data_IF_054887831186
#
_entry.id   IF_054887831186
#
_cell.length_a   1.000
_cell.length_b   1.000
_cell.length_c   1.000
_cell.angle_alpha   90.00
_cell.angle_beta   90.00
_cell.angle_gamma   90.00
#
_symmetry.space_group_name_H-M   'P 1'
#
loop_
_entity.id
_entity.type
_entity.pdbx_description
1 polymer ?
#
# COMPACT_ATOMS: atom_id res chain seq x y z
N UNK A 1 -21.51 -24.65 -17.39
CA UNK A 1 -20.38 -24.09 -16.30
C UNK A 1 -19.25 -23.32 -17.54
N UNK A 2 -19.00 -23.50 -18.88
CA UNK A 2 -17.88 -23.40 -19.58
C UNK A 2 -18.79 -21.66 -20.41
N UNK A 3 -19.77 -21.68 -21.01
CA UNK A 3 -20.63 -20.78 -21.17
C UNK A 3 -20.46 -19.62 -20.24
N UNK A 4 -21.10 -19.75 -18.88
CA UNK A 4 -20.78 -18.83 -17.94
C UNK A 4 -19.84 -18.26 -17.64
N UNK A 5 -18.20 -19.07 -17.39
CA UNK A 5 -17.48 -18.86 -17.47
C UNK A 5 -16.41 -17.79 -18.44
N UNK A 6 -16.96 -17.81 -19.85
CA UNK A 6 -16.50 -17.26 -21.27
C UNK A 6 -17.06 -15.36 -21.24
N UNK A 7 -18.59 -15.56 -20.70
CA UNK A 7 -19.18 -14.26 -20.61
C UNK A 7 -18.56 -13.66 -19.36
N UNK A 8 -18.77 -14.76 -18.45
CA UNK A 8 -18.51 -13.60 -16.93
C UNK A 8 -16.94 -12.92 -16.33
N UNK A 9 -16.48 -13.70 -17.43
CA UNK A 9 -14.65 -13.47 -17.27
C UNK A 9 -14.04 -12.11 -17.46
N UNK A 10 -14.16 -11.49 -18.52
CA UNK A 10 -13.73 -10.75 -18.82
C UNK A 10 -14.20 -9.37 -17.69
N UNK A 11 -15.32 -9.23 -17.79
CA UNK A 11 -16.51 -8.01 -16.24
C UNK A 11 -15.53 -8.67 -14.94
N UNK A 12 -15.20 -9.67 -14.69
CA UNK A 12 -14.91 -10.14 -13.09
C UNK A 12 -12.85 -9.79 -13.54
N UNK A 13 -12.31 -9.83 -14.56
CA UNK A 13 -11.04 -9.46 -14.73
C UNK A 13 -11.03 -7.64 -14.54
N UNK A 14 -11.89 -7.11 -15.55
CA UNK A 14 -11.77 -5.70 -15.50
C UNK A 14 -12.05 -4.82 -14.17
N UNK A 15 -13.29 -5.53 -13.43
CA UNK A 15 -13.72 -5.01 -11.93
C UNK A 15 -12.42 -5.65 -11.20
N UNK A 16 -11.93 -6.31 -11.29
CA UNK A 16 -10.83 -6.95 -10.27
C UNK A 16 -9.62 -6.58 -10.56
N UNK A 17 -9.12 -5.83 -11.58
CA UNK A 17 -7.86 -4.75 -12.08
C UNK A 17 -8.32 -3.57 -11.73
N UNK A 18 -9.13 -2.88 -11.75
CA UNK A 18 -9.80 -1.39 -11.25
C UNK A 18 -9.30 -1.52 -9.66
N UNK A 19 -9.49 -2.69 -9.05
CA UNK A 19 -9.34 -2.78 -7.46
C UNK A 19 -7.60 -2.62 -7.38
N UNK A 20 -7.22 -3.51 -7.90
CA UNK A 20 -5.52 -3.58 -8.24
C UNK A 20 -5.12 -2.09 -8.32
N UNK A 21 -5.58 -1.61 -9.22
CA UNK A 21 -5.37 -0.17 -9.98
C UNK A 21 -5.55 1.20 -8.95
N UNK A 22 -6.42 0.50 -7.76
CA UNK A 22 -6.67 1.90 -6.88
C UNK A 22 -5.69 1.78 -6.07
N UNK A 23 -4.86 0.98 -5.76
CA UNK A 23 -3.86 0.92 -4.80
C UNK A 23 -2.96 1.89 -5.28
N UNK A 24 -2.70 2.81 -3.82
CA UNK A 24 -1.38 3.94 -4.05
C UNK A 24 -0.03 3.33 -4.50
N UNK A 25 0.18 3.54 -5.61
CA UNK A 25 1.84 3.17 -5.77
C UNK A 25 3.12 3.58 -5.23
N UNK A 26 2.41 4.50 -4.40
CA UNK A 26 3.75 5.16 -3.36
C UNK A 26 3.36 3.81 -1.99
N UNK A 27 2.76 3.25 -1.74
CA UNK A 27 2.61 2.51 -0.62
C UNK A 27 3.18 1.46 -1.21
N UNK A 28 2.84 0.87 -2.65
CA UNK A 28 4.16 -0.13 -3.19
C UNK A 28 5.74 0.17 -2.82
N UNK A 29 6.29 1.29 -3.20
CA UNK A 29 7.43 1.83 -3.31
C UNK A 29 8.07 1.83 -2.34
N UNK A 30 7.29 2.29 -1.06
CA UNK A 30 8.03 2.28 0.41
C UNK A 30 8.42 1.43 1.20
N UNK A 31 7.13 -0.05 0.76
CA UNK A 31 7.33 -1.25 1.27
C UNK A 31 8.76 -1.54 0.57
N UNK A 32 9.17 -1.38 -0.57
CA UNK A 32 10.21 -1.76 -1.46
C UNK A 32 11.29 -1.37 -0.54
N UNK A 33 11.22 -0.11 -0.80
CA UNK A 33 12.40 0.80 0.51
C UNK A 33 12.79 0.48 1.81
N UNK A 34 11.66 -0.09 2.33
CA UNK A 34 12.00 -1.42 3.64
C UNK A 34 12.36 -2.82 3.47
N UNK A 35 12.94 -2.88 2.29
CA UNK A 35 13.48 -4.26 2.08
C UNK A 35 12.24 -5.33 1.80
N UNK A 36 10.93 -5.31 1.55
CA UNK A 36 10.76 -6.42 1.52
C UNK A 36 10.10 -6.91 -0.03
N UNK A 37 10.56 -8.15 -0.39
CA UNK A 37 10.70 -8.31 -2.06
C UNK A 37 9.25 -8.43 -2.87
N UNK A 38 9.23 -8.35 -3.76
CA UNK A 38 8.19 -7.99 -4.77
C UNK A 38 7.13 -9.13 -4.47
N UNK A 39 6.95 -10.70 -4.07
CA UNK A 39 6.66 -11.49 -3.47
C UNK A 39 5.84 -11.13 -2.24
N UNK A 40 6.52 -10.48 -1.31
CA UNK A 40 5.85 -10.82 0.24
C UNK A 40 5.18 -8.54 0.06
N UNK A 41 5.75 -8.27 -1.13
CA UNK A 41 4.83 -6.90 -0.91
C UNK A 41 3.14 -6.94 -1.75
N UNK A 42 3.70 -8.43 -2.97
CA UNK A 42 1.64 -8.45 -3.27
C UNK A 42 0.81 -9.20 -2.05
N UNK A 43 1.73 -10.36 -1.61
CA UNK A 43 1.05 -11.45 -0.44
C UNK A 43 0.29 -10.28 0.57
N UNK A 44 1.43 -9.60 1.32
CA UNK A 44 0.95 -8.71 2.48
C UNK A 44 0.39 -7.52 2.57
N UNK A 45 0.32 -6.77 1.31
CA UNK A 45 0.44 -5.70 0.82
C UNK A 45 -0.62 -5.54 -0.10
N UNK A 46 -0.66 -5.95 -1.24
CA UNK A 46 -1.55 -5.60 -2.42
C UNK A 46 -2.81 -6.66 -2.54
N UNK A 47 -2.35 -8.04 -1.77
CA UNK A 47 -3.83 -8.77 -1.80
C UNK A 47 -4.82 -8.93 -0.98
N UNK A 48 -4.17 -8.20 0.41
CA UNK A 48 -5.52 -7.35 1.66
C UNK A 48 -6.02 -6.39 1.15
N UNK A 49 -5.62 -5.18 0.64
CA UNK A 49 -6.08 -3.93 0.17
C UNK A 49 -7.00 -4.07 -1.27
N UNK A 50 -6.69 -5.13 -2.17
CA UNK A 50 -7.13 -5.49 -3.34
C UNK A 50 -8.32 -6.41 -3.09
N UNK A 51 -8.00 -6.89 -1.79
CA UNK A 51 -9.28 -8.20 -1.43
C UNK A 51 -10.96 -7.41 -1.54
N UNK A 52 -10.95 -6.42 -1.29
CA UNK A 52 -12.40 -6.04 -1.08
C UNK A 52 -13.10 -5.99 -2.60
N UNK A 53 -12.26 -5.19 -3.57
CA UNK A 53 -12.42 -5.20 -5.04
C UNK A 53 -12.35 -6.43 -5.78
N UNK A 54 -11.47 -7.87 -5.56
CA UNK A 54 -11.43 -9.10 -5.91
C UNK A 54 -12.73 -9.63 -5.45
N UNK A 55 -13.28 -9.54 -3.76
CA UNK A 55 -14.75 -10.06 -3.98
C UNK A 55 -15.90 -9.40 -4.15
N UNK A 56 -15.95 -7.89 -4.94
CA UNK A 56 -17.11 -7.10 -5.49
C UNK A 56 -16.74 -7.79 -7.30
N UNK A 57 -15.23 -8.26 -7.59
CA UNK A 57 -15.65 -8.54 -8.97
C UNK A 57 -16.40 -9.95 -9.14
N UNK A 58 -15.50 -11.09 -8.11
CA UNK A 58 -16.05 -12.24 -8.02
C UNK A 58 -17.36 -12.20 -7.39
N UNK A 59 -17.88 -11.83 -6.99
CA UNK A 59 -19.44 -11.59 -6.92
C UNK A 59 -19.94 -11.09 -7.70
N UNK A 60 -20.14 -9.41 -8.35
CA UNK A 60 -20.29 -9.87 -9.69
C UNK A 60 -20.44 -10.40 -10.75
N UNK A 61 -19.11 -11.34 -11.37
CA UNK A 61 -19.31 -12.07 -12.18
C UNK A 61 -20.04 -13.41 -11.69
N UNK A 62 -20.15 -13.78 -10.50
CA UNK A 62 -21.13 -15.05 -10.47
C UNK A 62 -22.68 -14.67 -10.57
N UNK A 63 -23.38 -13.03 -10.02
CA UNK A 63 -24.34 -12.89 -10.26
C UNK A 63 -24.89 -12.62 -11.76
N UNK A 64 -24.02 -12.07 -12.67
CA UNK A 64 -23.75 -11.54 -14.05
C UNK A 64 -24.19 -13.33 -14.63
N UNK A 65 -23.09 -14.48 -14.09
CA UNK A 65 -23.43 -16.09 -14.61
C UNK A 65 -24.58 -16.50 -14.40
N UNK A 66 -25.34 -15.79 -12.97
CA UNK A 66 -26.31 -16.78 -12.59
C UNK A 66 -27.95 -16.32 -13.42
N UNK A 67 -27.76 -14.75 -14.00
CA UNK A 67 -28.15 -14.32 -15.03
C UNK A 67 -28.25 -15.12 -16.49
N UNK A 68 -27.38 -15.96 -16.71
CA UNK A 68 -27.00 -16.13 -17.89
C UNK A 68 -27.76 -17.54 -18.59
N UNK A 69 -29.34 -17.49 -18.85
CA UNK A 69 -30.60 -17.46 -19.51
C UNK A 69 -30.52 -18.05 -21.11
N UNK A 70 -30.00 -17.56 -21.44
CA UNK A 70 -30.10 -17.44 -23.28
C UNK A 70 -28.90 -18.72 -23.45
N UNK A 71 -27.44 -18.23 -23.60
CA UNK A 71 -26.44 -18.80 -23.93
C UNK A 71 -26.72 -20.49 -23.35
N UNK A 72 -27.16 -20.86 -22.00
CA UNK A 72 -27.50 -21.83 -21.14
C UNK A 72 -28.59 -22.88 -22.30
N UNK A 73 -29.20 -22.12 -22.24
CA UNK A 73 -30.70 -22.79 -23.32
C UNK A 73 -29.51 -23.60 -24.87
N UNK A 74 -29.16 -22.88 -25.38
CA UNK A 74 -28.46 -23.00 -26.66
C UNK A 74 -27.89 -23.88 -26.22
N UNK A 75 -26.56 -24.07 -25.60
CA UNK A 75 -25.55 -25.27 -25.31
C UNK A 75 -26.04 -26.46 -24.62
N UNK A 76 -26.81 -26.33 -23.26
CA UNK A 76 -27.14 -27.42 -22.60
C UNK A 76 -28.43 -27.62 -22.78
N UNK A 77 -29.59 -27.32 -23.23
CA UNK A 77 -30.81 -27.55 -23.47
C UNK A 77 -31.16 -27.65 -21.83
N UNK A 78 -32.79 -28.17 -22.15
CA UNK A 78 -33.77 -28.27 -20.95
C UNK A 78 -34.20 -29.98 -21.08
N UNK A 79 -33.38 -30.43 -20.04
CA UNK A 79 -34.11 -31.94 -19.48
C UNK A 79 -34.64 -31.79 -18.66
N UNK A 80 -35.74 -31.79 -18.15
CA UNK A 80 -36.46 -31.69 -16.72
C UNK A 80 -35.80 -32.91 -15.83
N UNK A 81 -35.10 -32.18 -14.79
CA UNK A 81 -35.18 -33.25 -13.51
C UNK A 81 -33.39 -33.40 -13.31
N UNK A 82 -32.79 -32.91 -14.59
CA UNK A 82 -31.14 -33.16 -15.00
C UNK A 82 -30.65 -32.11 -14.98
N UNK A 83 -31.11 -31.03 -15.90
CA UNK A 83 -30.02 -30.01 -16.26
C UNK A 83 -30.81 -28.62 -16.31
N UNK A 84 -32.36 -29.03 -15.46
CA UNK A 84 -33.06 -27.61 -15.11
C UNK A 84 -32.41 -26.41 -14.61
N UNK A 85 -32.23 -25.37 -14.56
CA UNK A 85 -31.56 -24.15 -13.89
C UNK A 85 -33.22 -23.50 -13.72
N UNK A 86 -32.74 -22.92 -12.30
CA UNK A 86 -33.69 -22.23 -11.71
C UNK A 86 -34.29 -21.25 -13.03
N UNK A 87 -33.49 -20.02 -14.05
CA UNK A 87 -34.26 -19.36 -14.39
C UNK A 87 -34.97 -20.07 -16.17
N UNK A 88 -34.46 -21.62 -16.29
CA UNK A 88 -34.94 -22.54 -17.07
C UNK A 88 -36.45 -22.97 -16.51
N UNK A 89 -37.04 -23.45 -15.34
CA UNK A 89 -37.70 -23.84 -14.74
C UNK A 89 -38.86 -22.56 -14.53
N UNK A 90 -38.39 -21.19 -14.55
CA UNK A 90 -39.36 -20.32 -14.71
C UNK A 90 -39.95 -20.28 -15.90
N UNK A 91 -39.12 -19.44 -17.17
CA UNK A 91 -39.42 -19.83 -18.21
C UNK A 91 -40.12 -21.01 -19.19
N UNK A 92 -40.23 -22.17 -18.40
CA UNK A 92 -41.08 -22.97 -19.30
C UNK A 92 -42.35 -23.55 -17.90
N UNK A 93 -42.45 -22.99 -16.82
CA UNK A 93 -43.52 -23.06 -16.13
C UNK A 93 -44.49 -21.59 -16.84
N UNK A 94 -44.06 -20.77 -17.60
CA UNK A 94 -44.68 -19.26 -17.63
C UNK A 94 -45.38 -20.08 -19.53
N UNK A 95 -44.33 -20.75 -20.37
CA UNK A 95 -44.59 -21.15 -21.51
C UNK A 95 -45.66 -22.23 -21.50
N UNK A 96 -45.71 -23.24 -20.55
CA UNK A 96 -46.74 -24.12 -19.95
C UNK A 96 -48.16 -23.27 -19.50
N UNK A 97 -48.31 -22.16 -19.05
CA UNK A 97 -49.34 -21.44 -18.60
C UNK A 97 -49.08 -21.82 -16.61
N UNK A 98 -48.70 -22.42 -16.43
CA UNK A 98 -48.59 -22.99 -15.05
C UNK A 98 -48.26 -21.82 -14.04
N UNK A 99 -48.87 -20.11 -14.22
CA UNK A 99 -48.25 -19.13 -13.63
C UNK A 99 -48.12 -19.33 -11.99
N UNK A 100 -48.66 -20.01 -11.70
CA UNK A 100 -48.63 -19.99 -9.63
C UNK A 100 -47.68 -20.49 -9.66
N UNK A 101 -47.02 -21.53 -10.27
CA UNK A 101 -45.61 -22.15 -10.28
C UNK A 101 -44.84 -21.49 -10.65
N UNK A 102 -44.59 -20.47 -11.34
CA UNK A 102 -44.07 -19.22 -11.69
C UNK A 102 -43.80 -17.99 -11.00
N UNK A 103 -44.93 -17.95 -10.54
CA UNK A 103 -44.47 -16.77 -9.29
C UNK A 103 -44.04 -16.48 -8.26
N UNK A 104 -44.27 -18.60 -7.93
CA UNK A 104 -43.48 -18.57 -6.28
C UNK A 104 -42.11 -18.64 -6.73
N UNK A 105 -41.65 -19.36 -8.44
CA UNK A 105 -40.09 -18.86 -8.39
C UNK A 105 -39.31 -17.38 -8.09
N UNK A 106 -39.91 -16.88 -8.97
CA UNK A 106 -40.12 -15.07 -8.99
C UNK A 106 -39.96 -14.92 -7.47
N UNK A 107 -40.99 -14.90 -7.23
CA UNK A 107 -40.82 -14.56 -5.56
C UNK A 107 -39.66 -15.20 -4.52
N UNK A 108 -38.83 -16.22 -4.81
CA UNK A 108 -38.04 -16.75 -4.32
C UNK A 108 -36.40 -16.20 -4.80
N UNK A 109 -36.28 -15.81 -5.89
CA UNK A 109 -35.13 -15.61 -6.46
C UNK A 109 -35.22 -13.80 -6.09
N UNK A 110 -36.26 -13.49 -6.07
CA UNK A 110 -36.39 -11.68 -6.11
C UNK A 110 -36.20 -11.74 -4.36
N UNK A 111 -35.96 -12.44 -3.33
CA UNK A 111 -35.97 -12.43 -1.97
C UNK A 111 -34.49 -12.96 -1.74
N UNK A 112 -34.08 -13.83 -2.76
CA UNK A 112 -32.23 -13.97 -2.86
C UNK A 112 -31.78 -13.33 -2.90
N UNK A 113 -31.76 -12.39 -4.14
CA UNK A 113 -31.30 -10.72 -4.52
C UNK A 113 -31.09 -9.44 -3.75
N UNK A 114 -32.48 -9.54 -3.17
CA UNK A 114 -32.21 -8.66 -2.33
C UNK A 114 -31.59 -8.71 -0.97
N UNK A 115 -31.71 -9.98 -0.25
CA UNK A 115 -31.14 -10.35 0.55
C UNK A 115 -29.56 -10.45 0.78
N UNK A 116 -29.10 -10.79 -0.83
CA UNK A 116 -27.37 -10.68 -1.21
C UNK A 116 -27.09 -9.20 -1.27
N UNK A 117 -28.00 -8.48 -2.37
CA UNK A 117 -27.23 -7.38 -2.18
C UNK A 117 -27.82 -6.70 -0.65
N UNK A 118 -28.40 -6.66 -0.01
CA UNK A 118 -28.75 -6.23 1.70
C UNK A 118 -27.09 -6.46 2.18
N UNK A 119 -26.85 -7.74 2.13
CA UNK A 119 -25.95 -8.42 2.69
C UNK A 119 -24.27 -8.01 2.67
N UNK A 120 -24.52 -7.74 1.09
CA UNK A 120 -23.22 -7.03 0.59
C UNK A 120 -22.93 -5.62 0.99
N UNK A 121 -23.93 -5.04 0.80
CA UNK A 121 -23.62 -3.54 1.43
C UNK A 121 -23.64 -3.15 2.49
N UNK A 122 -24.73 -4.28 3.81
CA UNK A 122 -23.92 -3.95 5.07
C UNK A 122 -22.16 -4.54 5.34
N UNK A 123 -21.88 -5.54 4.30
CA UNK A 123 -20.33 -5.96 5.22
C UNK A 123 -19.33 -5.10 3.92
N UNK A 124 -19.82 -4.37 2.90
CA UNK A 124 -19.21 -3.15 2.51
C UNK A 124 -19.04 -1.69 3.46
N UNK A 125 -19.75 -1.21 3.94
CA UNK A 125 -20.12 -0.19 4.71
C UNK A 125 -19.27 -0.54 5.78
N UNK A 126 -19.43 -1.80 7.03
CA UNK A 126 -18.02 -2.15 8.14
C UNK A 126 -16.86 -1.52 7.65
N UNK A 127 -16.33 -2.68 6.30
CA UNK A 127 -14.92 -2.22 6.04
C UNK A 127 -14.94 -0.67 5.87
N UNK A 128 -15.50 -0.47 4.69
CA UNK A 128 -15.10 1.60 4.52
C UNK A 128 -14.60 1.96 6.20
N UNK A 129 -15.49 1.78 7.16
CA UNK A 129 -15.61 2.40 8.37
C UNK A 129 -14.06 2.06 9.16
N UNK A 130 -13.63 1.16 8.43
CA UNK A 130 -11.96 0.46 8.94
C UNK A 130 -11.08 1.54 8.63
N UNK A 131 -11.32 2.02 7.60
CA UNK A 131 -10.03 2.04 6.54
C UNK A 131 -10.24 3.77 6.33
N UNK A 132 -11.50 4.32 6.87
CA UNK A 132 -12.02 6.09 5.99
C UNK A 132 -11.72 6.49 7.79
N UNK A 133 -11.53 6.37 9.01
CA UNK A 133 -11.77 6.89 10.26
C UNK A 133 -10.95 6.25 11.14
N UNK A 134 -9.77 6.77 10.62
CA UNK A 134 -8.84 6.60 12.49
C UNK A 134 -8.98 8.77 13.00
N UNK A 135 -10.63 8.63 13.44
CA UNK A 135 -9.90 9.89 14.25
C UNK A 135 -8.93 9.49 15.68
N UNK A 136 -8.33 10.52 15.54
CA UNK A 136 -7.00 10.63 17.29
C UNK A 136 -7.95 10.63 17.89
N UNK A 137 -8.32 10.10 18.69
CA UNK A 137 -8.70 10.26 20.03
C UNK A 137 -7.14 10.91 21.26
N UNK A 138 -7.71 12.47 20.45
CA UNK A 138 -5.98 13.34 21.56
C UNK A 138 -5.94 13.00 22.91
N UNK A 139 -5.62 12.01 23.64
CA UNK A 139 -5.58 12.55 24.72
C UNK A 139 -4.30 13.62 24.50
N UNK A 140 -5.13 14.74 24.85
CA UNK A 140 -4.19 16.05 24.98
C UNK A 140 -3.41 16.07 26.15
N UNK A 141 -2.13 15.18 25.57
CA UNK A 141 -1.04 15.58 26.81
C UNK A 141 -0.29 16.79 26.47
N UNK A 142 -0.44 18.12 27.09
CA UNK A 142 -0.40 19.14 27.28
C UNK A 142 0.58 18.95 27.68
N UNK A 143 2.06 18.82 27.08
CA UNK A 143 3.38 19.04 27.51
C UNK A 143 3.66 20.39 27.96
N UNK A 144 3.74 20.27 29.14
CA UNK A 144 4.07 22.01 29.74
C UNK A 144 5.60 21.83 29.19
N UNK A 145 5.83 22.27 28.53
CA UNK A 145 7.39 23.04 28.38
C UNK A 145 7.93 23.59 29.36
N UNK A 146 7.95 23.48 30.47
CA UNK A 146 8.68 24.24 31.16
C UNK A 146 9.94 24.76 31.00
N UNK A 147 9.85 26.02 30.77
CA UNK A 147 11.05 26.82 29.44
C UNK A 147 12.12 27.13 30.85
N UNK A 148 13.08 25.81 30.88
CA UNK A 148 14.06 26.22 31.77
C UNK A 148 15.34 26.39 30.77
N UNK A 149 16.12 27.22 30.79
CA UNK A 149 16.70 27.99 29.70
C UNK A 149 17.90 27.06 29.19
N UNK A 150 18.07 27.20 27.89
CA UNK A 150 19.15 26.55 27.10
C UNK A 150 20.08 26.84 27.44
N UNK A 151 20.93 27.07 28.56
CA UNK A 151 22.05 27.45 29.14
C UNK A 151 23.01 25.79 29.27
N UNK A 152 23.78 25.62 28.74
CA UNK A 152 25.17 24.45 28.92
C UNK A 152 24.94 23.23 29.11
N UNK A 153 24.31 22.43 28.45
CA UNK A 153 24.48 21.00 28.51
C UNK A 153 25.17 20.90 26.77
N UNK A 154 26.54 20.54 27.50
CA UNK A 154 27.37 20.10 26.51
C UNK A 154 26.84 18.37 26.19
N UNK A 155 26.04 18.60 25.03
CA UNK A 155 25.61 17.02 24.19
C UNK A 155 26.71 16.41 23.51
N UNK A 156 26.96 15.30 24.54
CA UNK A 156 27.99 14.57 24.29
C UNK A 156 28.00 13.65 23.25
N UNK A 157 28.03 13.62 22.46
CA UNK A 157 28.09 12.89 21.23
C UNK A 157 29.12 11.61 21.19
N UNK A 158 28.71 10.94 21.35
CA UNK A 158 29.65 9.72 20.83
C UNK A 158 30.79 9.81 20.23
N UNK A 159 31.95 10.28 20.62
CA UNK A 159 33.12 9.99 19.69
C UNK A 159 33.37 9.19 18.68
N UNK A 160 32.40 8.93 17.53
CA UNK A 160 32.61 8.30 16.50
C UNK A 160 34.47 8.43 15.95
N UNK A 161 35.37 7.68 15.78
CA UNK A 161 36.73 8.76 15.52
C UNK A 161 36.83 9.30 14.39
N UNK A 162 37.33 10.57 14.51
CA UNK A 162 37.69 11.30 12.87
C UNK A 162 36.79 11.03 11.92
N UNK A 163 35.63 11.07 11.72
CA UNK A 163 34.71 11.52 10.66
C UNK A 163 34.00 13.07 10.36
N UNK A 164 34.99 13.84 9.59
CA UNK A 164 34.15 15.06 9.03
C UNK A 164 32.75 15.17 8.72
N UNK A 165 31.85 15.96 9.87
CA UNK A 165 30.34 15.49 9.61
C UNK A 165 30.46 15.93 8.34
N UNK A 166 29.78 15.58 7.20
CA UNK A 166 29.61 16.42 5.75
C UNK A 166 28.76 15.36 4.69
N UNK A 167 28.07 16.01 4.16
CA UNK A 167 27.38 15.21 2.74
C UNK A 167 27.93 16.11 1.55
N UNK A 168 28.08 15.31 0.49
CA UNK A 168 28.81 15.79 -0.73
C UNK A 168 27.75 14.96 -1.52
N UNK A 169 26.90 15.51 -2.69
CA UNK A 169 25.82 15.41 -3.48
C UNK A 169 26.28 16.16 -4.39
N UNK A 170 26.99 14.70 -5.98
CA UNK A 170 26.85 15.61 -7.17
C UNK A 170 26.38 14.42 -8.15
N UNK A 171 25.10 14.60 -8.35
CA UNK A 171 24.38 13.43 -8.81
C UNK A 171 23.69 14.27 -10.20
N UNK A 172 23.61 13.22 -11.06
CA UNK A 172 22.55 13.99 -12.51
C UNK A 172 21.48 12.41 -12.42
N UNK A 173 20.22 12.61 -12.51
CA UNK A 173 19.05 11.68 -12.79
C UNK A 173 17.96 12.76 -14.19
N UNK A 174 17.74 11.59 -14.96
CA UNK A 174 16.90 11.88 -16.06
C UNK A 174 15.83 11.43 -15.54
N UNK A 175 14.96 12.15 -15.89
CA UNK A 175 13.04 11.43 -15.62
C UNK A 175 12.56 11.94 -17.35
N UNK A 176 11.66 11.42 -17.66
CA UNK A 176 10.60 11.82 -18.44
C UNK A 176 10.57 12.84 -19.04
N UNK A 177 10.64 13.89 -18.38
CA UNK A 177 10.02 15.70 -18.33
C UNK A 177 10.95 16.47 -18.10
N UNK A 178 11.88 15.83 -17.53
CA UNK A 178 13.28 17.01 -16.26
C UNK A 178 14.09 16.05 -16.51
N UNK A 179 15.25 17.35 -16.40
CA UNK A 179 16.71 16.67 -16.08
C UNK A 179 16.94 16.95 -14.57
N UNK A 180 17.53 16.28 -13.89
CA UNK A 180 17.89 16.93 -12.40
C UNK A 180 19.40 16.75 -12.24
N UNK A 181 20.18 17.72 -12.00
CA UNK A 181 21.56 18.08 -11.88
C UNK A 181 21.79 19.05 -10.35
N UNK A 182 22.42 17.98 -9.95
CA UNK A 182 22.48 18.89 -8.15
C UNK A 182 23.80 18.57 -7.86
N UNK A 183 24.60 19.54 -7.35
CA UNK A 183 25.75 19.60 -6.62
C UNK A 183 25.61 20.68 -5.56
N UNK A 184 25.96 19.81 -4.31
CA UNK A 184 26.53 20.83 -2.84
C UNK A 184 27.26 19.66 -2.26
N UNK A 185 27.63 20.51 -1.11
CA UNK A 185 28.56 19.34 -0.05
C UNK A 185 28.22 21.04 1.43
N UNK A 186 28.00 20.08 1.86
CA UNK A 186 27.85 20.58 3.59
C UNK A 186 28.14 20.54 4.87
N UNK A 187 28.77 20.47 5.80
CA UNK A 187 29.84 20.18 6.75
C UNK A 187 28.98 20.61 8.30
N UNK A 188 28.33 19.56 8.87
CA UNK A 188 27.40 19.52 9.73
C UNK A 188 26.67 20.26 10.20
N UNK A 189 26.36 21.02 9.25
CA UNK A 189 25.12 22.52 9.16
C UNK A 189 24.19 22.19 9.06
N UNK A 190 22.81 22.66 9.16
CA UNK A 190 21.55 22.33 8.41
C UNK A 190 21.32 22.83 7.41
N UNK A 191 21.30 22.36 6.06
CA UNK A 191 21.12 23.06 4.80
C UNK A 191 19.94 22.75 4.46
N UNK A 192 19.25 23.84 4.03
CA UNK A 192 17.96 23.62 3.72
C UNK A 192 18.16 23.88 1.89
N UNK A 193 17.06 22.91 1.26
CA UNK A 193 16.78 23.14 -0.25
C UNK A 193 15.64 23.59 -0.91
N UNK A 194 15.46 24.73 -1.10
CA UNK A 194 15.05 25.22 -1.79
C UNK A 194 14.37 25.52 -3.26
N UNK A 195 13.45 25.95 -3.91
CA UNK A 195 12.82 26.14 -5.41
C UNK A 195 11.78 25.74 -5.67
N UNK A 196 11.12 25.95 -6.87
CA UNK A 196 9.56 26.02 -6.96
C UNK A 196 9.18 24.79 -7.27
N UNK A 197 8.05 24.37 -7.17
CA UNK A 197 7.29 22.81 -7.03
C UNK A 197 7.83 22.00 -8.13
N UNK A 198 8.05 20.83 -8.13
CA UNK A 198 9.03 20.37 -9.19
C UNK A 198 10.40 20.58 -9.91
N UNK A 199 10.91 21.37 -9.00
CA UNK A 199 12.52 21.65 -9.07
C UNK A 199 13.42 20.63 -8.58
N UNK A 200 12.93 19.38 -8.75
CA UNK A 200 13.29 18.15 -7.99
C UNK A 200 14.31 18.13 -6.43
N UNK A 201 13.09 19.08 -5.67
CA UNK A 201 13.48 18.82 -3.77
C UNK A 201 13.60 17.67 -3.72
N UNK A 202 12.45 16.88 -3.60
CA UNK A 202 11.87 15.88 -2.91
C UNK A 202 12.90 15.11 -3.65
N UNK A 203 13.01 14.60 -5.13
CA UNK A 203 13.79 14.02 -5.27
C UNK A 203 15.56 13.68 -5.21
N UNK A 204 15.73 14.60 -4.63
CA UNK A 204 16.76 15.05 -4.47
C UNK A 204 17.55 14.38 -2.74
N UNK A 205 16.53 14.44 -2.42
CA UNK A 205 16.30 13.92 -0.91
C UNK A 205 16.35 12.46 -0.72
N UNK A 206 15.42 11.82 -1.51
CA UNK A 206 15.56 10.59 -2.16
C UNK A 206 16.02 9.95 -2.77
N UNK A 207 17.33 10.57 -3.69
CA UNK A 207 18.27 9.89 -4.05
C UNK A 207 19.19 10.08 -2.70
N UNK A 208 19.45 10.52 -2.06
CA UNK A 208 20.31 10.33 -0.93
C UNK A 208 19.81 9.64 0.20
N UNK A 209 18.81 9.25 0.16
CA UNK A 209 18.21 8.32 0.90
C UNK A 209 18.07 6.98 0.67
N UNK A 210 18.46 6.95 -1.08
CA UNK A 210 18.43 5.65 -1.45
C UNK A 210 16.94 4.87 -1.93
N UNK A 211 15.78 6.00 -1.64
CA UNK A 211 15.07 5.75 -2.23
C UNK A 211 14.33 5.65 -3.95
N UNK A 212 15.87 6.58 -4.58
CA UNK A 212 15.73 6.94 -5.83
C UNK A 212 16.73 6.60 -6.19
N UNK A 213 17.73 5.19 -7.33
CA UNK A 213 19.17 5.85 -7.81
C UNK A 213 19.18 7.09 -8.44
N UNK A 214 19.99 7.86 -8.88
CA UNK A 214 20.75 8.48 -9.74
C UNK A 214 20.82 7.97 -11.04
N UNK A 215 21.21 8.70 -12.40
CA UNK A 215 21.73 8.14 -13.40
C UNK A 215 22.63 7.94 -13.25
N UNK A 216 23.99 9.29 -12.82
CA UNK A 216 25.03 9.36 -12.86
C UNK A 216 25.62 10.03 -11.33
N UNK A 217 27.21 9.89 -10.95
CA UNK A 217 27.47 11.12 -10.13
C UNK A 217 27.94 10.36 -8.97
N UNK A 218 28.06 10.88 -8.02
CA UNK A 218 28.17 10.76 -6.49
C UNK A 218 27.53 11.16 -5.32
N UNK A 219 27.48 10.14 -4.06
CA UNK A 219 27.09 10.95 -3.12
C UNK A 219 27.94 10.06 -2.05
N UNK A 220 28.32 10.92 -1.26
CA UNK A 220 29.17 10.59 0.00
C UNK A 220 28.38 11.14 1.13
N UNK A 221 28.40 10.49 2.73
CA UNK A 221 28.62 11.05 4.25
C UNK A 221 29.25 10.44 4.58
N UNK A 222 29.67 11.03 5.58
CA UNK A 222 30.23 11.23 6.31
C UNK A 222 31.85 10.11 5.92
N UNK A 223 32.01 10.63 5.12
CA UNK A 223 33.69 9.89 4.16
C UNK A 223 33.44 8.41 3.53
N UNK A 224 31.88 8.33 3.75
CA UNK A 224 31.05 6.93 2.97
C UNK A 224 30.70 6.98 1.75
N UNK A 225 31.09 6.93 0.93
CA UNK A 225 30.33 6.51 -0.28
C UNK A 225 29.16 5.59 -0.74
N UNK A 226 27.72 6.45 -0.46
CA UNK A 226 26.49 6.00 -0.28
C UNK A 226 26.17 5.48 -1.84
N UNK A 227 27.11 6.35 -3.05
CA UNK A 227 26.43 6.04 -4.07
C UNK A 227 27.57 6.43 -4.82
N UNK A 228 28.01 5.94 -6.23
CA UNK A 228 29.22 5.93 -7.00
C UNK A 228 28.70 5.04 -8.27
N UNK A 229 28.29 6.12 -9.59
CA UNK A 229 27.94 5.43 -10.47
C UNK A 229 29.40 4.84 -11.91
N UNK A 230 30.53 5.65 -11.36
CA UNK A 230 31.98 5.07 -11.63
C UNK A 230 32.14 3.84 -11.10
N UNK A 231 32.45 3.92 -9.91
CA UNK A 231 33.16 2.64 -8.75
C UNK A 231 32.19 1.50 -9.05
N UNK A 232 30.95 1.70 -9.44
CA UNK A 232 29.10 1.09 -9.72
C UNK A 232 29.21 0.56 -7.74
N UNK A 233 29.07 1.89 -6.94
CA UNK A 233 28.76 1.66 -6.06
C UNK A 233 27.09 1.87 -5.43
N UNK A 234 26.76 1.07 -5.15
CA UNK A 234 24.91 1.80 -4.40
C UNK A 234 24.45 0.87 -3.17
N UNK A 235 24.59 1.55 -2.30
CA UNK A 235 24.48 1.45 -1.33
C UNK A 235 22.57 1.33 -0.74
N UNK A 236 22.23 0.24 -0.72
CA UNK A 236 20.63 0.22 -0.51
C UNK A 236 20.35 1.12 1.13
N UNK A 237 19.13 1.44 1.05
CA UNK A 237 18.59 2.54 1.64
C UNK A 237 18.47 2.16 3.02
N UNK A 238 18.53 0.99 3.48
CA UNK A 238 18.29 0.42 5.15
C UNK A 238 19.86 0.50 5.51
N UNK A 239 21.09 0.56 4.65
CA UNK A 239 22.15 0.64 4.73
C UNK A 239 23.03 2.05 5.21
N UNK A 240 22.11 2.60 4.32
CA UNK A 240 22.50 4.55 4.08
C UNK A 240 22.58 4.81 5.55
N UNK A 241 22.15 4.36 6.78
CA UNK A 241 21.68 4.89 7.88
C UNK A 241 21.53 6.43 7.81
N UNK A 242 20.13 7.20 6.64
CA UNK A 242 19.49 7.98 6.49
C UNK A 242 18.18 7.77 6.64
N UNK A 243 17.98 8.81 7.48
CA UNK A 243 16.62 9.38 8.11
C UNK A 243 15.83 10.05 7.60
N UNK A 244 14.68 9.68 6.36
CA UNK A 244 13.84 10.60 5.44
C UNK A 244 12.48 10.68 6.06
N UNK A 245 12.15 12.15 6.52
CA UNK A 245 10.89 12.28 7.09
C UNK A 245 9.70 12.92 5.60
N UNK A 246 8.84 11.89 5.28
CA UNK A 246 8.49 12.41 4.33
C UNK A 246 7.20 13.42 4.22
N UNK A 247 6.63 13.98 2.92
CA UNK A 247 5.81 14.99 3.48
C UNK A 247 4.29 14.56 3.36
N UNK A 248 3.80 13.52 3.21
CA UNK A 248 2.62 12.94 3.90
C UNK A 248 3.18 11.81 5.12
N UNK A 249 2.49 11.83 5.93
CA UNK A 249 3.00 11.08 7.22
C UNK A 249 2.45 9.23 6.97
N UNK A 250 4.14 8.79 6.61
CA UNK A 250 3.68 7.74 6.43
C UNK A 250 3.52 6.84 7.57
N UNK A 251 2.76 6.85 8.45
CA UNK A 251 1.91 6.65 9.73
C UNK A 251 1.21 5.00 9.01
N UNK A 252 1.58 3.67 9.63
CA UNK A 252 0.66 2.41 9.15
C UNK A 252 -0.03 2.28 9.62
N UNK A 253 -1.46 2.44 9.27
CA UNK A 253 -2.97 2.87 9.48
C UNK A 253 -3.45 1.81 10.49
N UNK A 254 -2.75 0.87 9.96
CA UNK A 254 -3.05 -0.46 11.06
C UNK A 254 -2.15 -0.45 12.63
N UNK A 255 -1.73 0.45 12.88
CA UNK A 255 -0.75 0.47 13.83
C UNK A 255 -0.80 1.55 15.02
N UNK A 256 -0.83 1.56 16.09
CA UNK A 256 -1.30 2.26 17.13
C UNK A 256 0.34 3.26 16.82
N UNK A 257 -0.05 4.48 17.53
CA UNK A 257 1.16 5.50 17.24
C UNK A 257 2.10 4.59 18.03
N UNK A 258 2.47 4.56 19.47
CA UNK A 258 3.78 3.96 19.94
C UNK A 258 3.88 2.55 18.95
N UNK A 259 3.01 1.67 18.28
CA UNK A 259 4.14 0.39 17.36
C UNK A 259 4.07 1.23 16.24
N UNK A 260 3.71 2.39 16.11
CA UNK A 260 4.18 3.11 14.57
C UNK A 260 5.89 3.46 15.13
N UNK A 261 6.07 4.29 16.32
CA UNK A 261 7.23 4.63 16.85
C UNK A 261 8.12 3.26 17.30
N UNK A 262 7.78 2.76 17.99
CA UNK A 262 8.53 0.95 17.80
C UNK A 262 8.88 0.12 16.89
N UNK A 263 8.36 -0.18 15.62
CA UNK A 263 8.66 -0.02 14.36
C UNK A 263 10.05 0.08 14.07
N UNK A 264 9.86 1.87 13.74
CA UNK A 264 11.25 2.68 13.66
C UNK A 264 12.39 2.34 14.57
N UNK A 265 12.03 1.86 15.76
CA UNK A 265 12.69 1.66 17.23
C UNK A 265 13.63 0.44 16.99
N UNK A 266 13.03 -1.00 16.18
CA UNK A 266 13.21 -1.99 16.09
C UNK A 266 14.73 -2.06 15.81
N UNK A 267 15.14 -1.13 14.91
CA UNK A 267 16.48 -1.41 14.56
C UNK A 267 17.55 -0.51 15.41
N UNK A 268 17.38 0.10 16.25
CA UNK A 268 17.84 0.96 17.76
C UNK A 268 18.28 -0.26 18.62
N UNK A 269 18.44 -1.56 18.73
CA UNK A 269 18.15 -2.33 19.81
C UNK A 269 19.32 -2.14 20.11
N UNK A 270 19.78 -1.59 21.45
CA UNK A 270 20.77 -1.76 22.35
C UNK A 270 21.57 -2.80 23.08
N UNK A 271 22.11 -2.90 21.74
CA UNK A 271 23.44 -3.76 21.93
C UNK A 271 24.70 -3.42 22.47
N UNK A 272 24.45 -2.69 23.76
CA UNK A 272 25.25 -1.86 24.57
C UNK A 272 25.33 -2.23 26.15
N UNK A 273 26.00 -3.84 26.35
CA UNK A 273 26.75 -4.03 27.54
C UNK A 273 25.22 -3.85 28.98
N UNK A 274 25.12 -4.51 29.20
CA UNK A 274 24.37 -5.39 30.01
C UNK A 274 25.52 -6.14 31.58
N UNK A 275 26.65 -6.28 31.19
CA UNK A 275 26.82 -7.09 31.96
C UNK A 275 28.06 -6.20 33.03
N UNK A 276 27.39 -5.20 33.45
CA UNK A 276 27.83 -4.23 34.51
C UNK A 276 27.36 -4.18 35.92
N UNK A 277 26.03 -4.46 36.20
CA UNK A 277 24.98 -5.08 37.11
C UNK A 277 24.79 -5.74 38.24
N UNK A 278 25.92 -6.82 38.49
CA UNK A 278 26.01 -7.01 39.81
C UNK A 278 27.19 -7.01 40.73
N UNK A 279 26.87 -6.86 41.83
CA UNK A 279 28.07 -6.67 42.92
C UNK A 279 27.66 -5.21 43.03
N UNK A 280 27.16 -4.27 44.43
CA UNK A 280 27.24 -3.61 45.23
C UNK A 280 26.13 -3.81 46.35
#
# INVERSE_FOLDING_TARGET
MITATVVSFPLMYKTTLGAFEQVDRHLLQVAQTLGASRGEVFRRILMPLSLPGILAGTTLAFARSLGEFGATLMLAGNIPGQTQTIPMAIYFAVEAGAMGKAWLWVGIILVISLAGIMAANIWQGRYEDKIHNPQPQGHRLTVLFQNNGWENSSSHYPKLGEVEPGIQVNIQKQLAQFSLDVTFTAQGETVGLLGASGSGKSMTLRCIAGIETPTQGRIILNSRTLFDSQRNINVPSHERKVGLVLQNYALFPHLTVAENIAFGLRHLSPNGDRSGLKNN
#
